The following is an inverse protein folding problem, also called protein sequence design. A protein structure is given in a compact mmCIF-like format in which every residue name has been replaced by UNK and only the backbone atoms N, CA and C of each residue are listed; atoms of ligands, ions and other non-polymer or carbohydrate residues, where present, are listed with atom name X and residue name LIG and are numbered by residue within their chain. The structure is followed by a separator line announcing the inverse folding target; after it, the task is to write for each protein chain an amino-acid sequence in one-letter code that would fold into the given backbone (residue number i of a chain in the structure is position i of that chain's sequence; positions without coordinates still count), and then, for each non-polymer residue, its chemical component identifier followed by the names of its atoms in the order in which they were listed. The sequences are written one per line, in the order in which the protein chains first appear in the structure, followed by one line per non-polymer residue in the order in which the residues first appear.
data_IF_111890080467
#
_entry.id   IF_111890080467
#
_cell.length_a   1.000
_cell.length_b   1.000
_cell.length_c   1.000
_cell.angle_alpha   90.00
_cell.angle_beta   90.00
_cell.angle_gamma   90.00
#
_symmetry.space_group_name_H-M   'P 1'
#
loop_
_entity.id
_entity.type
_entity.pdbx_description
1 polymer ?
#
# COMPACT_ATOMS: atom_id res chain seq x y z
N UNK A 1 4.83 16.63 4.38
CA UNK A 1 5.70 15.99 5.44
C UNK A 1 5.73 14.22 5.18
N UNK A 2 6.62 13.78 4.85
CA UNK A 2 7.00 12.64 4.15
C UNK A 2 6.85 11.63 5.41
N UNK A 3 5.24 11.10 5.53
CA UNK A 3 5.51 9.91 6.42
C UNK A 3 6.33 8.77 5.74
N UNK A 4 6.99 8.04 6.07
CA UNK A 4 7.88 6.55 5.55
C UNK A 4 6.37 6.08 6.25
N UNK A 5 6.08 5.41 4.89
CA UNK A 5 4.80 4.36 4.75
C UNK A 5 5.52 3.07 4.67
N UNK A 6 5.30 2.28 5.42
CA UNK A 6 5.75 0.60 5.48
C UNK A 6 4.80 -0.45 4.98
N UNK A 7 5.11 -0.67 3.80
CA UNK A 7 4.30 -1.98 2.90
C UNK A 7 4.46 -2.91 3.26
N UNK A 8 3.70 -3.75 3.84
CA UNK A 8 3.47 -5.27 4.52
C UNK A 8 2.92 -6.04 3.66
N UNK A 9 3.26 -7.15 3.27
CA UNK A 9 2.79 -8.21 2.26
C UNK A 9 2.37 -9.41 3.72
N UNK A 10 1.43 -10.02 3.96
CA UNK A 10 0.79 -11.41 4.72
C UNK A 10 0.44 -11.81 3.98
N UNK A 11 0.70 -13.19 3.86
CA UNK A 11 -0.32 -14.62 3.23
C UNK A 11 -0.18 -15.80 4.17
N UNK A 12 -1.26 -15.97 4.42
CA UNK A 12 -2.32 -17.23 4.96
C UNK A 12 -2.73 -16.67 6.13
N UNK A 13 -3.07 -15.66 6.26
CA UNK A 13 -3.85 -14.58 7.05
C UNK A 13 -5.98 -15.43 7.25
N UNK A 14 -6.21 -15.57 8.09
CA UNK A 14 -7.55 -15.97 8.05
C UNK A 14 -8.23 -14.26 8.04
N UNK A 15 -9.69 -14.56 7.86
CA UNK A 15 -10.46 -13.05 7.27
C UNK A 15 -10.52 -12.48 9.24
N UNK A 16 -10.85 -13.70 10.44
CA UNK A 16 -10.93 -13.39 11.51
C UNK A 16 -9.99 -12.68 12.11
N UNK A 17 -8.70 -13.30 11.73
CA UNK A 17 -7.51 -12.50 12.02
C UNK A 17 -7.08 -11.64 11.67
N UNK A 18 -7.76 -10.91 10.69
CA UNK A 18 -7.66 -9.44 9.59
C UNK A 18 -8.30 -9.09 10.35
N UNK A 19 -9.93 -9.15 10.63
CA UNK A 19 -11.13 -8.06 11.56
C UNK A 19 -10.61 -8.03 12.71
N UNK A 20 -9.68 -8.86 13.90
CA UNK A 20 -9.30 -8.44 14.88
C UNK A 20 -8.46 -7.22 14.48
N UNK A 21 -7.12 -7.49 13.75
CA UNK A 21 -5.94 -6.65 13.26
C UNK A 21 -6.63 -5.40 13.34
N UNK A 22 -7.85 -5.16 12.35
CA UNK A 22 -8.04 -3.95 12.17
C UNK A 22 -8.80 -2.76 13.27
N UNK A 23 -9.72 -4.07 13.64
CA UNK A 23 -10.26 -3.26 15.06
C UNK A 23 -9.15 -2.69 16.36
N UNK A 24 -8.49 -3.59 16.33
CA UNK A 24 -7.04 -3.22 17.14
C UNK A 24 -6.45 -2.05 17.19
N UNK A 25 -6.02 -1.99 15.62
CA UNK A 25 -4.85 -0.68 14.64
C UNK A 25 -6.28 0.41 14.98
N UNK A 26 -7.70 0.52 14.74
CA UNK A 26 -8.16 1.35 14.88
C UNK A 26 -8.22 1.66 16.38
N UNK A 27 -8.63 1.18 17.19
CA UNK A 27 -8.62 1.43 18.69
C UNK A 27 -7.21 2.18 18.96
N UNK A 28 -6.12 1.61 18.25
CA UNK A 28 -4.96 1.88 18.82
C UNK A 28 -4.26 3.54 18.26
N UNK A 29 -5.06 3.71 17.06
CA UNK A 29 -5.02 5.06 16.35
C UNK A 29 -5.94 5.60 17.21
N UNK A 30 -7.33 5.87 17.25
CA UNK A 30 -7.81 6.76 18.25
C UNK A 30 -7.24 7.16 19.53
N UNK A 31 -6.74 6.14 20.42
CA UNK A 31 -6.03 6.26 21.58
C UNK A 31 -4.64 6.94 21.45
N UNK A 32 -3.82 6.86 20.49
CA UNK A 32 -3.37 7.68 20.09
C UNK A 32 -3.07 9.12 19.62
N UNK A 33 -4.10 9.57 18.89
CA UNK A 33 -4.41 10.79 18.49
C UNK A 33 -4.97 12.02 20.12
N UNK A 34 -5.67 10.87 21.18
CA UNK A 34 -6.07 11.71 22.19
C UNK A 34 -4.72 11.90 23.00
N UNK A 35 -4.23 11.57 22.95
CA UNK A 35 -3.03 11.64 23.39
C UNK A 35 -1.53 12.92 22.80
N UNK A 36 -2.11 12.87 21.58
CA UNK A 36 -1.48 13.66 21.27
C UNK A 36 0.05 12.95 20.38
N UNK A 37 0.15 12.03 20.24
CA UNK A 37 1.41 10.65 19.99
C UNK A 37 0.94 10.56 18.33
N UNK A 38 2.96 10.79 18.10
CA UNK A 38 2.61 10.63 16.63
C UNK A 38 2.82 9.10 16.25
N UNK A 39 1.75 8.66 14.85
CA UNK A 39 1.90 7.21 14.64
C UNK A 39 2.73 6.89 13.44
N UNK A 40 3.61 5.75 13.57
CA UNK A 40 3.99 5.46 12.21
C UNK A 40 2.59 4.80 11.80
N UNK A 41 2.69 4.90 10.25
CA UNK A 41 1.79 4.14 9.24
C UNK A 41 2.24 3.05 8.55
N UNK A 42 1.90 2.08 8.65
CA UNK A 42 1.86 0.73 7.62
C UNK A 42 0.99 0.54 6.47
N UNK A 43 0.73 0.29 5.67
CA UNK A 43 -0.24 -0.41 4.55
C UNK A 43 0.05 -1.63 4.31
N UNK A 44 -1.00 -2.46 4.99
CA UNK A 44 -0.98 -3.93 4.86
C UNK A 44 -2.16 -4.66 3.85
N UNK A 45 -1.46 -5.77 3.12
CA UNK A 45 -1.73 -6.28 2.04
C UNK A 45 -2.03 -7.79 1.93
N UNK A 46 -2.75 -8.37 2.55
CA UNK A 46 -3.53 -9.91 3.06
C UNK A 46 -3.49 -10.59 1.60
N UNK A 47 -3.25 -11.77 1.61
CA UNK A 47 -3.51 -12.68 1.20
C UNK A 47 -3.32 -14.09 1.58
N UNK A 48 -4.81 -15.08 0.79
CA UNK A 48 -5.03 -16.16 1.49
C UNK A 48 -4.11 -17.35 1.39
N UNK A 49 -2.74 -16.96 0.29
CA UNK A 49 -2.22 -18.12 0.36
C UNK A 49 -0.94 -17.92 -0.58
N UNK A 50 0.11 -18.13 -0.56
CA UNK A 50 1.27 -17.93 -1.72
C UNK A 50 1.13 -18.34 -2.86
N UNK A 51 0.64 -19.22 -3.41
CA UNK A 51 -0.11 -19.40 -4.99
C UNK A 51 -0.74 -17.73 -5.81
N UNK A 52 -1.74 -17.64 -4.60
CA UNK A 52 -2.37 -16.10 -5.15
C UNK A 52 -0.89 -14.83 -4.73
N UNK A 53 -0.56 -14.93 -3.86
CA UNK A 53 0.46 -14.16 -3.75
C UNK A 53 1.35 -14.04 -4.77
N UNK A 54 1.94 -15.26 -5.46
CA UNK A 54 3.18 -14.79 -6.29
C UNK A 54 2.56 -14.83 -8.10
N UNK A 55 0.84 -15.26 -8.25
CA UNK A 55 0.15 -14.87 -9.09
C UNK A 55 -0.19 -13.39 -9.50
N UNK A 56 -0.10 -13.01 -8.51
CA UNK A 56 -0.69 -11.42 -8.32
C UNK A 56 0.48 -9.99 -8.33
N UNK A 57 1.22 -10.76 -7.56
CA UNK A 57 2.81 -9.89 -6.98
C UNK A 57 4.02 -10.44 -7.87
N UNK A 58 4.00 -9.33 -8.69
CA UNK A 58 6.00 -9.57 -8.74
C UNK A 58 6.79 -8.68 -8.96
N UNK A 59 8.09 -8.90 -8.86
CA UNK A 59 8.96 -7.48 -8.70
C UNK A 59 8.33 -6.34 -9.01
N UNK A 60 8.09 -6.25 -10.33
CA UNK A 60 7.81 -4.80 -11.03
C UNK A 60 6.39 -4.29 -10.21
N UNK A 61 5.08 -5.05 -10.14
CA UNK A 61 4.67 -4.53 -8.99
C UNK A 61 4.92 -4.03 -8.01
N UNK A 62 5.28 -5.04 -7.27
CA UNK A 62 5.81 -4.63 -5.71
C UNK A 62 6.24 -3.39 -5.84
N UNK A 63 7.63 -3.19 -6.68
CA UNK A 63 8.41 -1.52 -6.95
C UNK A 63 7.33 -0.24 -7.04
N UNK A 64 6.01 -0.71 -8.34
CA UNK A 64 4.93 0.30 -8.60
C UNK A 64 4.77 0.34 -6.74
N UNK A 65 4.16 -0.22 -6.07
CA UNK A 65 3.47 -0.37 -4.68
C UNK A 65 4.05 0.59 -3.64
N UNK A 66 5.22 -0.09 -4.02
CA UNK A 66 6.63 0.94 -2.73
C UNK A 66 6.54 2.31 -3.40
N UNK A 67 6.86 2.57 -4.85
CA UNK A 67 6.83 3.73 -5.28
C UNK A 67 5.73 4.92 -5.06
N UNK A 68 4.18 4.12 -5.23
CA UNK A 68 3.15 5.04 -4.58
C UNK A 68 2.80 5.12 -3.76
N UNK A 69 2.97 4.31 -2.75
CA UNK A 69 2.65 3.98 -1.52
C UNK A 69 3.43 5.08 -0.79
N UNK A 70 4.48 5.17 -0.92
CA UNK A 70 5.80 6.66 -0.37
C UNK A 70 5.49 7.96 -0.99
N UNK A 71 4.21 8.04 -1.72
CA UNK A 71 3.74 9.15 -2.26
C UNK A 71 2.37 9.45 -2.10
N UNK A 72 1.75 11.01 -1.93
CA UNK A 72 0.40 11.20 -1.86
C UNK A 72 -0.52 10.83 -3.48
N UNK A 73 0.16 10.85 -4.25
CA UNK A 73 0.01 10.72 -5.62
C UNK A 73 0.84 11.08 -6.48
N UNK A 74 0.69 10.07 -7.68
CA UNK A 74 1.93 10.08 -8.81
C UNK A 74 1.09 10.97 -9.83
N UNK A 75 1.57 11.76 -10.65
CA UNK A 75 1.22 12.66 -11.46
C UNK A 75 0.82 12.10 -12.78
N UNK A 76 1.41 10.56 -13.20
CA UNK A 76 1.61 9.83 -14.32
C UNK A 76 2.04 8.36 -14.30
N UNK A 77 1.09 7.37 -14.94
CA UNK A 77 1.94 6.33 -15.77
C UNK A 77 3.48 6.81 -16.08
N UNK A 78 3.28 8.17 -16.87
CA UNK A 78 4.61 8.06 -17.50
C UNK A 78 5.77 8.32 -16.40
N UNK A 79 5.33 9.71 -15.62
CA UNK A 79 6.14 9.78 -14.25
C UNK A 79 6.60 8.86 -13.33
N UNK A 80 5.54 7.59 -13.01
CA UNK A 80 6.22 6.33 -12.80
C UNK A 80 7.14 5.66 -13.54
N UNK A 81 7.23 5.63 -14.79
CA UNK A 81 8.20 5.02 -15.74
C UNK A 81 9.39 5.73 -15.66
N UNK A 82 9.73 7.27 -15.51
CA UNK A 82 11.13 7.51 -15.60
C UNK A 82 11.14 7.44 -14.06
N UNK A 83 10.21 7.37 -13.07
CA UNK A 83 10.94 7.11 -11.95
C UNK A 83 11.65 5.87 -11.33
N UNK A 84 11.35 4.94 -12.22
CA UNK A 84 11.42 3.33 -11.96
C UNK A 84 12.61 2.77 -13.13
N UNK A 85 12.78 3.69 -13.73
CA UNK A 85 13.92 3.64 -15.20
C UNK A 85 13.21 2.26 -16.11
N UNK A 86 11.94 2.37 -15.95
CA UNK A 86 11.27 1.14 -16.88
C UNK A 86 10.67 1.79 -17.95
N UNK A 87 10.15 0.85 -18.98
CA UNK A 87 9.50 1.19 -20.45
C UNK A 87 8.06 1.32 -20.14
N UNK A 88 7.61 2.45 -20.76
CA UNK A 88 6.23 2.55 -20.53
C UNK A 88 5.28 1.72 -20.10
N UNK A 89 5.19 0.55 -21.46
CA UNK A 89 4.74 -0.62 -22.07
C UNK A 89 4.25 -1.43 -20.71
N UNK A 90 5.32 -1.63 -20.43
CA UNK A 90 5.60 -2.72 -19.05
C UNK A 90 5.13 -2.06 -17.59
N UNK A 91 5.20 -0.89 -17.32
CA UNK A 91 4.75 0.09 -16.26
C UNK A 91 3.22 0.31 -16.47
N UNK A 92 2.73 0.54 -17.59
CA UNK A 92 1.34 0.90 -18.23
C UNK A 92 0.34 -0.71 -17.97
N UNK A 93 1.23 -1.71 -18.22
CA UNK A 93 0.55 -2.76 -18.33
C UNK A 93 0.33 -3.55 -17.00
N UNK A 94 2.04 -3.24 -15.70
CA UNK A 94 1.50 -3.20 -14.18
C UNK A 94 0.37 -2.72 -13.64
N UNK A 95 0.63 -1.24 -13.79
CA UNK A 95 -0.50 -0.16 -13.19
C UNK A 95 -2.00 -0.75 -13.71
N UNK A 96 -2.22 -0.75 -15.12
CA UNK A 96 -3.61 -1.67 -15.18
C UNK A 96 -4.32 -2.97 -14.53
N UNK A 97 -3.23 -4.07 -14.08
CA UNK A 97 -3.42 -5.00 -13.17
C UNK A 97 -3.71 -4.64 -11.72
N UNK A 98 -2.82 -3.64 -11.45
CA UNK A 98 -2.51 -3.51 -10.27
C UNK A 98 -4.00 -2.78 -9.65
N UNK A 99 -4.87 -1.57 -10.89
CA UNK A 99 -5.97 -1.04 -10.27
C UNK A 99 -7.23 -2.27 -10.65
N UNK A 100 -7.13 -3.35 -11.45
CA UNK A 100 -7.84 -4.58 -11.73
C UNK A 100 -8.16 -5.49 -10.27
N UNK A 101 -6.84 -5.46 -9.73
CA UNK A 101 -6.97 -5.85 -8.45
C UNK A 101 -7.38 -4.78 -7.12
N UNK A 102 -7.77 -3.35 -7.25
CA UNK A 102 -8.02 -3.08 -6.35
C UNK A 102 -7.18 -1.97 -5.76
N UNK A 103 -5.76 -2.27 -6.15
CA UNK A 103 -4.83 -1.88 -5.15
C UNK A 103 -3.97 -0.20 -5.43
N UNK A 104 -4.69 -0.13 -6.79
CA UNK A 104 -4.31 1.53 -7.38
C UNK A 104 -5.83 2.09 -7.76
N UNK A 105 -6.02 3.46 -8.03
CA UNK A 105 -6.48 4.01 -8.17
C UNK A 105 -6.37 4.84 -9.34
N UNK A 106 -7.08 5.42 -10.46
CA UNK A 106 -6.78 6.39 -11.61
C UNK A 106 -7.63 7.43 -10.94
N UNK A 107 -7.21 8.52 -11.10
CA UNK A 107 -7.86 9.42 -11.11
C UNK A 107 -7.29 10.44 -12.58
N UNK A 108 -7.79 10.19 -13.88
CA UNK A 108 -7.57 10.73 -14.74
C UNK A 108 -6.16 10.92 -15.31
N UNK A 109 -5.33 10.99 -15.24
CA UNK A 109 -3.81 10.84 -15.51
C UNK A 109 -3.14 9.90 -14.22
N UNK A 110 -3.49 10.60 -13.07
CA UNK A 110 -3.08 10.63 -11.93
C UNK A 110 -3.03 9.20 -11.25
N UNK A 111 -1.90 8.67 -10.29
CA UNK A 111 -2.10 7.06 -9.90
C UNK A 111 -2.09 7.65 -8.39
N UNK A 112 -2.89 6.93 -7.96
CA UNK A 112 -3.37 6.81 -6.34
C UNK A 112 -2.90 5.18 -5.30
N UNK A 113 -2.43 5.15 -4.24
CA UNK A 113 -2.33 3.95 -3.66
C UNK A 113 -4.17 4.00 -2.95
N UNK A 114 -4.51 3.04 -3.25
CA UNK A 114 -5.76 2.64 -2.86
C UNK A 114 -6.08 1.91 -1.16
N UNK A 115 -4.95 1.51 -0.88
CA UNK A 115 -4.38 0.89 0.26
C UNK A 115 -4.43 1.94 1.04
N UNK A 116 -5.74 2.24 2.13
CA UNK A 116 -5.82 2.87 3.30
C UNK A 116 -4.49 2.77 4.30
N UNK A 117 -3.47 4.31 5.26
CA UNK A 117 -3.09 3.95 6.08
C UNK A 117 -3.64 3.19 7.39
N UNK A 118 -3.03 2.10 7.88
CA UNK A 118 -3.07 1.49 9.41
C UNK A 118 -1.70 1.38 9.83
N UNK A 119 -2.18 1.65 11.23
CA UNK A 119 -1.13 2.01 12.50
C UNK A 119 -0.09 0.87 12.33
N UNK A 120 1.05 1.19 12.70
CA UNK A 120 2.10 0.36 12.52
C UNK A 120 2.87 0.34 14.04
N UNK A 121 2.79 1.34 14.98
CA UNK A 121 3.49 0.89 16.26
C UNK A 121 3.28 2.33 16.93
N UNK A 122 3.22 2.82 17.91
CA UNK A 122 2.95 3.88 19.06
C UNK A 122 4.30 4.25 19.13
N UNK A 123 4.81 5.12 18.31
CA UNK A 123 6.46 5.90 18.43
C UNK A 123 5.63 6.27 20.23
N UNK A 124 6.79 6.21 21.16
CA UNK A 124 6.71 6.92 22.13
C UNK A 124 7.69 8.10 21.95
N UNK A 125 7.05 9.38 22.01
CA UNK A 125 7.79 10.49 22.52
C UNK A 125 9.18 10.42 23.51
#
# INVERSE_FOLDING_TARGET
MNMASKLIFRVGVSLEEIDREIAANVDAAVAAAERGKNIETKRTISFENWATFFRSMTPNRIAILEHVSAHDMIASTRALSVALGRDYSGVHADVAELVKLGLLERDGNALRCEIGPDVAELVAA
#
